data_IF_133470756408
#
_entry.id   IF_133470756408
#
_cell.length_a   1.000
_cell.length_b   1.000
_cell.length_c   1.000
_cell.angle_alpha   90.00
_cell.angle_beta   90.00
_cell.angle_gamma   90.00
#
_symmetry.space_group_name_H-M   'P 1'
#
loop_
_entity.id
_entity.type
_entity.pdbx_description
1 polymer ?
#
# COMPACT_ATOMS: atom_id res chain seq x y z
N UNK A 1 12.32 9.76 -5.40
CA UNK A 1 13.08 8.48 -5.67
C UNK A 1 13.92 8.25 -4.57
N UNK A 2 14.14 7.07 -4.36
CA UNK A 2 15.06 6.49 -3.12
C UNK A 2 16.28 5.80 -3.69
N UNK A 3 17.28 5.57 -2.92
CA UNK A 3 18.82 5.15 -3.83
C UNK A 3 18.51 3.52 -4.20
N UNK A 4 17.69 2.82 -3.45
CA UNK A 4 17.37 1.64 -3.36
C UNK A 4 16.38 1.43 -4.68
N UNK A 5 15.61 1.99 -5.44
CA UNK A 5 14.25 2.34 -6.35
C UNK A 5 13.15 1.71 -5.32
N UNK A 6 12.93 1.19 -4.10
CA UNK A 6 11.97 -0.10 -4.16
C UNK A 6 11.42 1.09 -3.13
N UNK A 7 12.21 1.82 -2.43
CA UNK A 7 11.37 2.74 -1.67
C UNK A 7 10.69 3.98 -1.70
N UNK A 8 10.71 4.19 -2.96
CA UNK A 8 9.95 4.94 -3.59
C UNK A 8 9.11 5.41 -3.55
N UNK A 9 9.00 6.67 -3.02
CA UNK A 9 7.21 7.29 -2.64
C UNK A 9 6.65 8.70 -3.23
N UNK A 10 5.59 8.83 -2.76
CA UNK A 10 5.00 10.21 -3.56
C UNK A 10 5.16 10.79 -1.94
N UNK A 11 4.89 10.13 -1.22
CA UNK A 11 5.12 11.01 0.72
C UNK A 11 6.15 10.98 1.19
N UNK A 12 7.05 11.72 2.32
CA UNK A 12 8.09 12.27 2.48
C UNK A 12 8.47 11.05 2.97
N UNK A 13 9.65 10.71 3.25
CA UNK A 13 10.04 9.49 4.22
C UNK A 13 10.69 10.07 5.66
N UNK A 14 10.36 9.29 6.85
CA UNK A 14 10.55 9.49 7.85
C UNK A 14 11.78 9.32 8.50
N UNK A 15 12.78 10.44 9.03
CA UNK A 15 14.44 10.48 9.28
C UNK A 15 14.19 8.39 9.89
N UNK A 16 13.17 7.92 10.89
CA UNK A 16 13.86 7.03 11.50
C UNK A 16 13.95 5.24 10.44
N UNK A 17 13.05 5.56 9.64
CA UNK A 17 13.03 5.22 8.33
C UNK A 17 14.54 4.90 7.15
N UNK A 18 14.88 6.02 7.37
CA UNK A 18 16.24 6.38 6.82
C UNK A 18 17.57 6.05 7.60
N UNK A 19 17.16 5.62 9.09
CA UNK A 19 18.50 5.90 10.15
C UNK A 19 18.29 4.02 9.75
N UNK A 20 17.16 3.54 9.71
CA UNK A 20 17.24 2.18 10.01
C UNK A 20 17.78 1.29 8.54
N UNK A 21 17.12 1.72 7.25
CA UNK A 21 17.29 1.63 6.31
C UNK A 21 18.25 2.83 5.51
N UNK A 22 19.21 3.11 5.08
CA UNK A 22 19.92 4.17 4.22
C UNK A 22 20.06 4.42 2.95
N UNK A 23 19.78 3.14 2.86
CA UNK A 23 19.47 2.88 1.27
C UNK A 23 18.15 3.67 0.54
N UNK A 24 17.12 3.56 1.83
CA UNK A 24 15.88 4.36 1.14
C UNK A 24 15.99 5.79 1.10
N UNK A 25 16.56 6.42 1.58
CA UNK A 25 17.23 7.56 1.27
C UNK A 25 16.68 8.21 -0.42
N UNK A 26 15.79 9.15 -0.34
CA UNK A 26 15.53 10.15 -1.35
C UNK A 26 16.74 10.61 -2.09
N UNK A 27 17.09 10.24 -3.21
CA UNK A 27 17.93 11.24 -4.18
C UNK A 27 17.63 11.67 -5.28
N UNK A 28 16.61 11.45 -5.93
CA UNK A 28 16.04 12.68 -6.87
C UNK A 28 14.47 12.23 -6.49
N UNK A 29 13.85 13.42 -7.75
CA UNK A 29 12.76 13.64 -7.96
C UNK A 29 12.24 13.72 -9.05
N UNK A 30 11.03 12.44 -9.67
CA UNK A 30 10.69 12.41 -10.80
C UNK A 30 8.55 12.70 -10.98
N UNK A 31 8.71 14.04 -12.28
CA UNK A 31 7.06 14.27 -12.31
C UNK A 31 6.44 13.62 -12.71
N UNK A 32 5.65 12.78 -12.54
CA UNK A 32 4.92 11.54 -12.49
C UNK A 32 3.17 12.00 -13.24
N UNK A 33 2.36 11.51 -13.77
CA UNK A 33 0.77 11.81 -13.92
C UNK A 33 0.03 10.82 -12.53
N UNK A 34 -0.64 10.99 -12.18
CA UNK A 34 -1.60 10.38 -11.19
C UNK A 34 -2.72 10.31 -11.77
N UNK A 35 -3.34 8.81 -11.77
CA UNK A 35 -4.51 8.65 -12.72
C UNK A 35 -5.52 7.86 -11.15
N UNK A 36 -6.59 8.08 -11.11
CA UNK A 36 -7.08 7.42 -10.34
C UNK A 36 -7.66 5.74 -11.20
N UNK A 37 -7.72 4.86 -10.60
CA UNK A 37 -7.90 3.50 -11.30
C UNK A 37 -9.47 3.18 -12.41
N UNK A 38 -10.38 3.96 -11.19
CA UNK A 38 -11.93 4.08 -11.77
C UNK A 38 -11.87 4.83 -13.15
N UNK A 39 -10.68 5.95 -13.43
CA UNK A 39 -10.49 6.67 -14.83
C UNK A 39 -10.44 5.45 -15.91
N UNK A 40 -9.92 4.92 -15.50
CA UNK A 40 -9.38 4.23 -16.51
C UNK A 40 -10.31 2.32 -16.63
N UNK A 41 -10.95 2.37 -15.63
CA UNK A 41 -11.56 0.89 -15.71
C UNK A 41 -11.84 0.53 -16.58
N UNK A 42 -12.30 0.63 -18.28
CA UNK A 42 -12.35 0.08 -19.11
C UNK A 42 -11.56 -1.10 -19.51
N UNK A 43 -9.99 -0.83 -18.76
CA UNK A 43 -9.28 -1.38 -19.23
C UNK A 43 -9.19 -3.25 -18.39
N UNK A 44 -10.36 -2.88 -17.38
CA UNK A 44 -10.37 -4.20 -16.95
C UNK A 44 -11.80 -4.90 -17.32
N UNK A 45 -12.64 -3.91 -18.11
CA UNK A 45 -13.95 -4.56 -18.57
C UNK A 45 -13.85 -6.60 -18.96
N UNK A 46 -12.61 -6.93 -19.72
CA UNK A 46 -12.43 -8.07 -19.59
C UNK A 46 -12.50 -9.20 -18.47
N UNK A 47 -11.88 -8.69 -17.33
CA UNK A 47 -11.75 -9.47 -16.31
C UNK A 47 -12.94 -9.39 -15.11
N UNK A 48 -13.56 -11.08 -15.07
CA UNK A 48 -14.78 -10.84 -13.98
C UNK A 48 -14.41 -11.18 -12.59
N UNK A 49 -13.03 -11.08 -12.14
CA UNK A 49 -12.99 -11.38 -10.73
C UNK A 49 -10.74 -10.68 -10.66
N UNK A 50 -10.56 -9.51 -9.58
CA UNK A 50 -9.56 -8.81 -9.58
C UNK A 50 -8.95 -9.36 -8.79
N UNK A 51 -7.71 -9.49 -8.50
CA UNK A 51 -6.61 -9.74 -7.46
C UNK A 51 -5.89 -7.65 -7.52
N UNK A 52 -6.21 -6.90 -6.14
CA UNK A 52 -5.51 -5.94 -6.30
C UNK A 52 -4.50 -5.62 -5.24
N UNK A 53 -3.43 -5.71 -6.04
CA UNK A 53 -1.83 -5.93 -5.32
C UNK A 53 -1.48 -4.05 -5.13
N UNK A 54 -1.15 -3.68 -3.73
CA UNK A 54 -1.26 -2.04 -3.59
C UNK A 54 0.07 -2.28 -2.65
N UNK A 55 1.31 -1.40 -3.31
CA UNK A 55 2.32 -1.31 -2.65
C UNK A 55 3.29 0.14 -3.02
N UNK A 56 2.99 0.95 -2.70
CA UNK A 56 2.68 2.43 -2.77
C UNK A 56 3.34 3.47 -2.13
N UNK A 57 4.33 2.33 -1.20
CA UNK A 57 5.84 3.13 -0.13
C UNK A 57 4.56 4.31 1.19
N UNK A 58 3.34 3.83 1.46
CA UNK A 58 2.57 4.91 2.62
C UNK A 58 1.29 5.69 1.69
N UNK A 59 1.03 5.38 0.06
CA UNK A 59 0.10 6.29 -0.52
C UNK A 59 -1.43 4.93 -0.83
N UNK A 60 -1.46 4.01 -0.01
CA UNK A 60 -2.25 3.01 -0.20
C UNK A 60 -3.27 3.12 -0.23
N UNK A 61 -3.78 4.05 0.82
CA UNK A 61 -5.23 4.82 1.27
C UNK A 61 -5.91 5.62 -0.08
N UNK A 62 -4.84 6.07 -0.53
CA UNK A 62 -5.35 6.75 -1.51
C UNK A 62 -5.46 6.41 -2.91
N UNK A 63 -5.01 5.46 -2.90
CA UNK A 63 -5.25 3.85 -4.04
C UNK A 63 -6.42 3.15 -4.42
N UNK A 64 -6.36 3.24 -2.73
CA UNK A 64 -7.81 2.29 -2.80
C UNK A 64 -9.28 3.76 -2.89
N UNK A 65 -8.97 4.58 -2.33
CA UNK A 65 -9.96 5.92 -2.30
C UNK A 65 -9.86 6.28 -4.14
N UNK A 66 -9.29 5.70 -4.91
CA UNK A 66 -9.15 6.13 -6.48
C UNK A 66 -9.90 4.90 -7.59
N UNK A 67 -10.00 3.92 -6.30
CA UNK A 67 -10.40 2.53 -6.96
C UNK A 67 -11.59 2.13 -6.73
N UNK A 68 -12.48 2.72 -6.05
CA UNK A 68 -13.90 2.53 -5.08
C UNK A 68 -14.85 1.35 -6.28
N UNK A 69 -15.17 2.02 -7.40
CA UNK A 69 -16.01 1.50 -8.45
C UNK A 69 -15.01 0.32 -8.45
N UNK A 70 -14.14 0.42 -9.00
CA UNK A 70 -13.53 -1.36 -9.32
C UNK A 70 -13.75 -2.06 -8.60
N UNK A 71 -13.13 -1.80 -7.44
CA UNK A 71 -13.03 -2.58 -5.80
C UNK A 71 -14.39 -3.20 -5.58
N UNK A 72 -15.69 -2.46 -6.24
CA UNK A 72 -17.09 -2.65 -5.47
C UNK A 72 -17.81 -3.74 -6.56
N UNK A 73 -16.66 -3.70 -7.61
CA UNK A 73 -17.42 -4.29 -8.96
C UNK A 73 -16.95 -5.52 -9.47
N UNK A 74 -15.45 -5.40 -9.05
CA UNK A 74 -14.71 -6.56 -9.88
C UNK A 74 -13.29 -6.96 -8.65
N UNK A 75 -13.27 -6.65 -7.90
CA UNK A 75 -11.83 -6.73 -6.70
C UNK A 75 -12.17 -8.13 -5.99
N UNK A 76 -11.54 -9.01 -5.82
CA UNK A 76 -12.08 -10.40 -4.75
C UNK A 76 -10.93 -10.30 -3.97
N UNK A 77 -9.50 -10.06 -3.98
CA UNK A 77 -8.94 -9.83 -3.08
C UNK A 77 -7.94 -8.98 -3.28
N UNK A 78 -7.63 -7.76 -2.16
CA UNK A 78 -6.72 -7.44 -2.14
C UNK A 78 -5.62 -7.41 -1.31
N UNK A 79 -4.37 -7.24 -1.41
CA UNK A 79 -2.65 -7.41 -1.17
C UNK A 79 -2.58 -6.16 -1.16
N UNK A 80 -1.88 -5.67 0.49
CA UNK A 80 -1.07 -4.20 0.36
C UNK A 80 -0.04 -4.82 1.60
N UNK A 81 1.20 -3.55 1.23
CA UNK A 81 2.02 -3.52 2.74
C UNK A 81 1.25 -2.40 3.22
N UNK A 82 1.08 -2.84 4.74
CA UNK A 82 0.93 -1.82 5.91
C UNK A 82 2.08 -1.35 7.00
N UNK A 83 2.21 -0.60 7.38
CA UNK A 83 3.36 -0.20 8.50
C UNK A 83 2.94 -0.34 9.37
N UNK A 84 3.61 -1.19 9.98
CA UNK A 84 3.30 -1.15 11.78
C UNK A 84 3.92 0.43 12.25
N UNK A 85 4.71 0.58 11.52
CA UNK A 85 5.31 1.77 12.45
C UNK A 85 5.48 3.14 11.47
N UNK A 86 5.57 4.36 11.18
CA UNK A 86 5.55 5.54 11.02
C UNK A 86 6.24 5.85 9.96
N UNK A 87 6.80 5.29 8.65
CA UNK A 87 7.78 5.53 7.88
C UNK A 87 7.58 6.36 6.72
N UNK A 88 6.80 7.06 7.08
CA UNK A 88 6.22 7.81 5.61
C UNK A 88 4.84 8.82 6.42
N UNK A 89 5.96 10.17 6.30
CA UNK A 89 4.76 11.27 6.58
C UNK A 89 3.49 11.19 6.23
N UNK A 90 2.06 11.06 7.42
CA UNK A 90 1.09 11.14 6.67
C UNK A 90 0.55 9.96 6.29
N UNK A 91 1.40 8.76 6.45
CA UNK A 91 1.20 7.36 6.32
C UNK A 91 -0.16 6.79 7.33
N UNK A 92 -1.36 6.10 6.72
CA UNK A 92 -2.37 5.60 7.59
C UNK A 92 -1.83 4.20 8.53
N UNK A 93 -2.02 4.81 9.81
CA UNK A 93 -1.90 3.15 10.46
C UNK A 93 -2.50 1.89 10.41
N UNK A 94 -1.79 1.18 10.60
CA UNK A 94 -2.18 -0.47 10.28
C UNK A 94 -3.58 -0.45 10.88
N UNK A 95 -4.27 -0.03 12.01
CA UNK A 95 -5.17 0.16 13.00
C UNK A 95 -6.68 0.18 11.78
N UNK A 96 -6.11 1.53 11.18
CA UNK A 96 -7.11 2.35 10.49
C UNK A 96 -7.37 1.43 9.54
N UNK A 97 -6.10 1.18 8.35
CA UNK A 97 -6.42 0.61 7.39
C UNK A 97 -7.17 -0.56 7.35
N UNK A 98 -6.65 -1.56 8.44
CA UNK A 98 -7.62 -2.61 8.46
C UNK A 98 -9.32 -2.02 8.40
N UNK A 99 -9.49 -0.68 9.52
CA UNK A 99 -11.14 -0.44 10.00
C UNK A 99 -11.43 -0.29 8.20
N UNK A 100 -10.64 0.75 7.55
CA UNK A 100 -10.93 1.10 6.32
C UNK A 100 -11.78 0.13 5.63
N UNK A 101 -10.58 -0.64 4.94
CA UNK A 101 -10.74 -2.38 4.28
C UNK A 101 -12.28 -3.16 5.11
N UNK A 102 -12.46 -3.15 6.07
CA UNK A 102 -13.85 -3.26 6.33
C UNK A 102 -14.99 -2.57 6.14
N UNK A 103 -14.82 -1.38 6.42
CA UNK A 103 -16.07 -0.19 5.59
C UNK A 103 -16.22 -0.55 4.21
N UNK A 104 -15.19 -1.38 3.31
CA UNK A 104 -15.03 -1.29 2.25
C UNK A 104 -15.68 -2.97 1.48
N UNK A 105 -16.07 -3.73 3.05
CA UNK A 105 -16.51 -5.26 3.02
C UNK A 105 -15.22 -6.15 2.42
N UNK A 106 -13.90 -5.60 3.06
CA UNK A 106 -13.05 -6.85 2.98
C UNK A 106 -12.27 -7.67 4.52
N UNK A 107 -12.42 -8.68 4.76
CA UNK A 107 -11.84 -9.27 6.08
C UNK A 107 -10.50 -9.41 5.61
N UNK A 108 -9.67 -9.44 6.99
CA UNK A 108 -8.04 -10.20 6.59
C UNK A 108 -8.52 -11.86 6.24
N UNK A 109 -7.36 -11.90 5.33
CA UNK A 109 -7.54 -13.91 5.18
C UNK A 109 -6.13 -14.31 5.78
N UNK A 110 -4.94 -13.04 5.68
CA UNK A 110 -3.68 -13.90 6.61
C UNK A 110 -3.13 -13.01 6.19
N UNK A 111 -2.16 -12.60 7.45
CA UNK A 111 -0.69 -11.41 6.92
C UNK A 111 1.18 -12.39 7.12
N UNK A 112 1.58 -12.06 6.31
CA UNK A 112 2.87 -12.10 6.07
C UNK A 112 3.71 -11.20 6.34
N UNK A 113 5.46 -11.29 7.04
CA UNK A 113 6.16 -10.34 6.96
C UNK A 113 6.76 -9.87 5.96
N UNK A 114 6.57 -8.70 6.21
CA UNK A 114 7.21 -7.04 5.42
C UNK A 114 8.73 -7.15 5.41
N UNK A 115 9.01 -5.74 5.52
CA UNK A 115 9.92 -5.32 6.50
C UNK A 115 10.59 -5.94 7.51
N UNK A 116 11.73 -6.33 7.83
CA UNK A 116 12.09 -6.31 9.04
C UNK A 116 13.44 -5.80 9.11
N UNK A 117 13.52 -5.02 10.30
CA UNK A 117 14.78 -4.52 10.49
C UNK A 117 15.73 -5.18 10.89
N UNK A 118 17.15 -5.96 10.64
CA UNK A 118 17.87 -6.37 10.52
C UNK A 118 18.74 -6.38 11.60
N UNK A 119 18.55 -5.03 12.32
CA UNK A 119 19.47 -4.22 13.48
C UNK A 119 18.15 -5.18 14.69
N UNK A 120 17.36 -4.59 14.98
CA UNK A 120 16.48 -4.73 15.76
C UNK A 120 15.46 -5.84 15.91
N UNK A 121 15.72 -6.72 14.82
CA UNK A 121 14.16 -7.98 14.35
C UNK A 121 13.01 -7.33 14.46
N UNK A 122 12.65 -6.53 14.76
CA UNK A 122 11.51 -5.86 14.47
C UNK A 122 10.77 -6.01 12.82
N UNK A 123 9.69 -6.37 13.10
CA UNK A 123 8.60 -6.16 11.87
C UNK A 123 8.32 -4.51 11.66
N UNK A 124 8.48 -4.16 10.99
CA UNK A 124 7.86 -2.56 10.48
C UNK A 124 6.70 -2.49 9.70
N UNK A 125 6.88 -3.80 8.55
CA UNK A 125 5.47 -3.79 7.82
C UNK A 125 4.98 -5.09 7.70
N UNK A 126 4.34 -5.23 6.95
CA UNK A 126 3.18 -6.15 6.70
C UNK A 126 2.58 -6.51 5.72
N UNK A 127 2.80 -7.51 4.91
CA UNK A 127 1.75 -7.70 3.63
C UNK A 127 0.46 -8.12 3.91
N UNK A 128 -0.74 -7.87 4.08
CA UNK A 128 -2.04 -8.19 4.67
C UNK A 128 -2.85 -8.67 3.43
N UNK A 129 -3.04 -9.69 4.07
CA UNK A 129 -4.07 -9.92 1.85
C UNK A 129 -5.74 -9.80 2.71
N UNK A 130 -6.59 -9.58 1.90
CA UNK A 130 -8.36 -8.89 2.60
C UNK A 130 -9.13 -9.93 1.38
N UNK A 131 -9.73 -10.66 1.91
CA UNK A 131 -11.10 -11.38 0.76
C UNK A 131 -12.23 -10.19 0.58
N UNK A 132 -12.72 -10.18 0.00
CA UNK A 132 -14.01 -9.31 0.12
C UNK A 132 -15.58 -10.65 0.46
N UNK A 133 -16.10 -10.28 1.00
CA UNK A 133 -16.82 -10.69 2.23
C UNK A 133 -18.02 -11.27 1.08
N UNK A 134 -19.04 -12.43 1.42
CA UNK A 134 -19.78 -12.67 0.26
C UNK A 134 -21.30 -11.68 0.53
#
# INVERSE_FOLDING_TARGET
ISLNSHSSSILQINKEHTDAAPSAAFVDKEKVAIRKLDSISTAFDPFKKILLKIDTQGFEKNVLAGAERLIEQKVKIIQLEMSLLPLYEGIVPFEEMVSYLNRLNFKPLFYSPGYVDRTTEQIQQLEGYFIKNK
#
